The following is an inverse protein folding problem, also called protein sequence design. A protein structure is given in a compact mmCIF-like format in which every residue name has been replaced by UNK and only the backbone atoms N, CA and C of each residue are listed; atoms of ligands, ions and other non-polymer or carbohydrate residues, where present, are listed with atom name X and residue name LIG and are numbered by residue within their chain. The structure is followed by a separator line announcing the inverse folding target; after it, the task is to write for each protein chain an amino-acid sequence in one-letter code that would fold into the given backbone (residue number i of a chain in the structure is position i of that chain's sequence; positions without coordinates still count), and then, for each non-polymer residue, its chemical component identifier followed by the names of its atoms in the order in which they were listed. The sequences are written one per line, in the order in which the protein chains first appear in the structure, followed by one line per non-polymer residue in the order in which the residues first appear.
data_IF_694385672827
#
_entry.id   IF_694385672827
#
_cell.length_a   1.000
_cell.length_b   1.000
_cell.length_c   1.000
_cell.angle_alpha   90.00
_cell.angle_beta   90.00
_cell.angle_gamma   90.00
#
_symmetry.space_group_name_H-M   'P 1'
#
loop_
_entity.id
_entity.type
_entity.pdbx_description
1 polymer ?
#
# COMPACT_ATOMS: atom_id res chain seq x y z
N UNK A 1 -31.93 67.91 22.43
CA UNK A 1 -31.83 67.65 23.85
C UNK A 1 -31.56 66.52 24.50
N UNK A 2 -30.17 66.60 24.81
CA UNK A 2 -29.55 66.35 25.99
C UNK A 2 -30.11 65.29 27.01
N UNK A 3 -29.41 64.45 27.48
CA UNK A 3 -27.42 64.03 28.12
C UNK A 3 -27.49 62.99 28.64
N UNK A 4 -26.42 62.30 28.58
CA UNK A 4 -25.87 61.37 29.30
C UNK A 4 -26.15 61.20 30.77
N UNK A 5 -26.07 60.03 31.48
CA UNK A 5 -25.30 59.73 32.70
C UNK A 5 -24.98 57.92 32.92
N UNK A 6 -23.78 57.89 33.12
CA UNK A 6 -23.66 56.63 33.58
C UNK A 6 -23.46 56.33 35.41
N UNK A 7 -23.68 55.28 35.66
CA UNK A 7 -22.88 54.46 37.40
C UNK A 7 -22.73 53.10 36.83
N UNK A 8 -21.53 52.94 37.11
CA UNK A 8 -20.74 51.76 37.28
C UNK A 8 -21.05 51.21 38.77
N UNK A 9 -21.37 50.00 38.14
CA UNK A 9 -20.93 49.12 39.58
C UNK A 9 -20.50 47.19 39.01
N UNK A 10 -19.58 47.32 39.22
CA UNK A 10 -18.38 46.27 39.04
C UNK A 10 -18.78 45.35 40.05
N UNK A 11 -19.46 44.47 39.74
CA UNK A 11 -19.69 43.03 40.21
C UNK A 11 -18.83 42.10 39.78
N UNK A 12 -17.34 41.49 40.35
CA UNK A 12 -16.95 40.57 39.87
C UNK A 12 -17.15 39.52 40.00
N UNK A 13 -17.60 38.38 38.80
CA UNK A 13 -17.70 37.18 39.28
C UNK A 13 -16.29 36.21 38.69
N UNK A 14 -15.60 35.57 39.80
CA UNK A 14 -15.14 34.42 39.70
C UNK A 14 -15.66 33.41 39.49
N UNK A 15 -14.96 33.23 37.71
CA UNK A 15 -15.23 32.48 37.12
C UNK A 15 -14.15 31.38 37.39
N UNK A 16 -15.01 30.17 38.09
CA UNK A 16 -13.60 29.12 38.67
C UNK A 16 -13.41 28.41 37.53
N UNK A 17 -12.46 27.90 36.62
CA UNK A 17 -11.85 27.55 35.61
C UNK A 17 -10.87 26.21 36.76
N UNK A 18 -11.53 24.61 36.17
CA UNK A 18 -11.27 23.39 36.70
C UNK A 18 -9.85 23.46 36.22
N UNK A 19 -8.88 22.84 36.77
CA UNK A 19 -7.45 22.63 36.81
C UNK A 19 -7.32 21.59 35.25
N UNK A 20 -6.64 21.66 34.21
CA UNK A 20 -6.47 20.94 33.11
C UNK A 20 -5.48 20.08 33.36
N UNK A 21 -6.13 18.89 33.28
CA UNK A 21 -5.02 17.33 33.58
C UNK A 21 -3.67 18.03 32.26
N UNK A 22 -2.94 17.30 32.85
CA UNK A 22 -1.23 18.25 32.09
C UNK A 22 -1.36 17.01 30.81
N UNK A 23 -1.47 18.01 29.69
CA UNK A 23 -0.83 17.75 28.22
C UNK A 23 0.10 17.18 28.68
N UNK A 24 1.09 15.87 28.23
CA UNK A 24 2.08 15.05 27.91
C UNK A 24 2.78 16.40 26.83
N UNK A 25 3.64 17.14 27.17
CA UNK A 25 4.13 17.83 26.08
C UNK A 25 5.36 16.59 25.24
N UNK A 26 4.88 15.97 24.39
CA UNK A 26 5.86 15.18 23.83
C UNK A 26 7.17 16.50 22.40
N UNK A 27 7.79 16.30 23.11
CA UNK A 27 9.02 17.00 22.68
C UNK A 27 9.51 16.64 21.34
N UNK A 28 9.19 17.37 20.41
CA UNK A 28 9.46 16.85 19.19
C UNK A 28 11.16 17.16 19.29
N UNK A 29 11.56 15.86 19.13
CA UNK A 29 12.65 15.95 18.27
C UNK A 29 13.39 16.73 17.39
N UNK A 30 13.66 17.62 17.44
CA UNK A 30 14.24 18.65 16.41
C UNK A 30 15.75 17.76 15.99
N UNK A 31 15.60 16.56 15.03
CA UNK A 31 16.53 16.02 14.74
C UNK A 31 17.14 16.86 13.65
N UNK A 32 18.25 17.99 14.15
CA UNK A 32 19.70 19.04 13.80
C UNK A 32 19.58 17.85 12.79
N UNK A 33 19.15 18.24 11.25
CA UNK A 33 19.96 17.43 9.97
C UNK A 33 21.73 18.20 9.97
N UNK A 34 22.47 17.70 10.74
CA UNK A 34 23.95 18.01 10.46
C UNK A 34 24.26 17.15 8.93
N UNK A 35 24.03 18.25 7.87
CA UNK A 35 24.73 16.99 6.55
C UNK A 35 25.71 16.71 6.42
N UNK A 36 25.75 15.45 6.85
CA UNK A 36 26.72 14.15 6.62
C UNK A 36 25.81 12.84 6.18
N UNK A 37 25.98 12.29 5.65
CA UNK A 37 25.20 11.44 5.07
C UNK A 37 26.11 10.28 6.21
N UNK A 38 25.32 10.07 6.62
CA UNK A 38 25.56 8.50 7.15
C UNK A 38 25.86 7.38 6.29
N UNK A 39 27.51 7.39 6.70
CA UNK A 39 27.71 6.13 5.49
C UNK A 39 26.78 4.47 5.78
N UNK A 40 26.27 4.23 4.47
CA UNK A 40 25.12 3.46 5.14
C UNK A 40 26.24 1.66 5.27
N UNK A 41 25.88 1.13 6.34
CA UNK A 41 27.26 0.27 6.95
C UNK A 41 26.44 -1.20 6.22
N UNK A 42 26.92 -1.54 5.65
CA UNK A 42 26.90 -3.33 5.15
C UNK A 42 25.72 -4.03 6.08
N UNK A 43 24.80 -3.89 5.68
CA UNK A 43 23.70 -5.11 6.65
C UNK A 43 24.00 -6.42 6.80
N UNK A 44 24.46 -6.75 8.08
CA UNK A 44 24.76 -7.75 9.23
C UNK A 44 23.35 -8.90 8.87
N UNK A 45 23.51 -10.26 9.33
CA UNK A 45 22.66 -11.13 9.98
C UNK A 45 21.63 -10.25 11.02
N UNK A 46 20.60 -10.83 11.33
CA UNK A 46 19.48 -10.36 11.73
C UNK A 46 19.81 -11.21 13.30
N UNK A 47 19.91 -10.22 14.37
CA UNK A 47 19.92 -10.14 15.86
C UNK A 47 18.35 -10.09 16.33
N UNK A 48 17.18 -11.05 16.18
CA UNK A 48 16.36 -10.52 16.97
C UNK A 48 16.14 -10.20 18.46
N UNK A 49 17.34 -10.56 18.93
CA UNK A 49 17.74 -9.27 20.51
C UNK A 49 17.43 -7.75 20.75
N UNK A 50 17.68 -7.75 19.36
CA UNK A 50 18.16 -6.10 19.39
C UNK A 50 17.31 -5.30 18.03
N UNK A 51 16.79 -6.18 17.14
CA UNK A 51 15.55 -5.84 15.88
C UNK A 51 13.90 -6.32 16.50
N UNK A 52 13.90 -5.15 17.26
CA UNK A 52 12.56 -5.42 17.85
C UNK A 52 11.04 -4.90 17.23
N UNK A 53 10.19 -5.29 17.04
CA UNK A 53 9.25 -4.30 16.72
C UNK A 53 8.29 -3.11 17.92
N UNK A 54 8.01 -2.19 17.44
CA UNK A 54 7.19 -1.53 16.66
C UNK A 54 8.63 -1.21 14.84
N UNK A 55 9.77 -1.46 15.64
CA UNK A 55 10.41 -0.26 15.01
C UNK A 55 11.58 -1.34 13.82
N UNK A 56 11.92 -2.63 14.20
CA UNK A 56 12.92 -3.34 13.41
C UNK A 56 12.21 -5.02 13.60
N UNK A 57 11.42 -5.82 12.42
CA UNK A 57 11.27 -7.12 12.30
C UNK A 57 12.02 -7.72 11.69
N UNK A 58 13.05 -9.07 12.21
CA UNK A 58 13.71 -9.72 11.37
C UNK A 58 12.98 -10.74 9.71
N UNK A 59 11.74 -10.51 9.82
CA UNK A 59 10.84 -11.60 9.13
C UNK A 59 11.02 -13.47 9.12
N UNK A 60 10.69 -13.80 8.36
CA UNK A 60 10.52 -15.20 8.66
C UNK A 60 9.23 -15.65 8.92
N UNK A 61 9.00 -16.96 9.66
CA UNK A 61 7.64 -17.69 9.71
C UNK A 61 7.33 -17.28 10.86
N UNK A 62 7.67 -16.89 12.33
CA UNK A 62 7.83 -16.33 13.07
C UNK A 62 6.64 -15.43 13.27
N UNK A 63 5.79 -15.82 13.96
CA UNK A 63 4.64 -14.67 14.04
C UNK A 63 4.97 -13.41 15.12
N UNK A 64 4.78 -12.30 14.57
CA UNK A 64 4.93 -11.17 15.16
C UNK A 64 4.12 -11.14 16.36
N UNK A 65 4.92 -10.72 17.55
CA UNK A 65 4.31 -10.82 18.80
C UNK A 65 4.57 -12.20 19.81
N UNK A 66 4.95 -13.38 19.30
CA UNK A 66 4.91 -14.44 19.30
C UNK A 66 3.82 -15.32 19.72
N UNK A 67 2.88 -14.42 19.22
CA UNK A 67 1.16 -15.53 19.37
C UNK A 67 1.37 -16.98 18.23
N UNK A 68 0.15 -17.55 18.89
CA UNK A 68 0.03 -18.69 18.23
C UNK A 68 -0.49 -18.50 17.28
N UNK A 69 -0.34 -19.36 16.32
CA UNK A 69 -1.58 -19.97 14.68
C UNK A 69 -2.96 -19.61 14.87
N UNK A 70 -3.81 -20.17 15.87
CA UNK A 70 -4.85 -20.18 16.50
C UNK A 70 -5.64 -18.84 16.68
N UNK A 71 -4.23 -18.02 17.21
CA UNK A 71 -4.87 -16.59 17.90
C UNK A 71 -4.98 -15.33 17.22
N UNK A 72 -4.61 -15.33 16.04
CA UNK A 72 -4.29 -14.27 15.06
C UNK A 72 -5.50 -14.89 13.68
N UNK A 73 -5.73 -13.00 12.98
CA UNK A 73 -6.29 -13.43 11.79
C UNK A 73 -5.20 -13.89 10.46
N UNK A 74 -6.21 -14.52 9.55
CA UNK A 74 -5.26 -14.97 8.37
C UNK A 74 -5.39 -13.40 7.88
N UNK A 75 -4.37 -12.98 7.20
CA UNK A 75 -4.15 -11.85 6.08
C UNK A 75 -4.08 -12.06 4.78
N UNK A 76 -4.64 -11.36 4.09
CA UNK A 76 -4.64 -11.60 2.91
C UNK A 76 -4.07 -10.14 2.26
N UNK A 77 -3.34 -9.93 1.30
CA UNK A 77 -3.03 -8.72 0.34
C UNK A 77 -3.31 -9.33 -0.92
N UNK A 78 -4.20 -8.09 -1.41
CA UNK A 78 -4.93 -7.96 -2.62
C UNK A 78 -4.51 -7.13 -3.28
N UNK A 79 -3.64 -7.09 -4.25
CA UNK A 79 -2.86 -5.94 -5.31
C UNK A 79 -3.33 -5.95 -6.37
N UNK A 80 -3.04 -4.74 -7.28
CA UNK A 80 -3.33 -4.74 -7.85
C UNK A 80 -2.00 -3.90 -8.80
N UNK A 81 -1.32 -4.04 -9.60
CA UNK A 81 -0.26 -3.16 -10.50
C UNK A 81 -1.00 -2.61 -12.06
N UNK A 82 -0.66 -1.38 -12.18
CA UNK A 82 -0.76 -1.09 -13.52
C UNK A 82 -1.77 0.27 -13.03
N UNK A 83 -2.24 0.64 -14.68
CA UNK A 83 -3.16 1.59 -14.92
C UNK A 83 -4.92 1.35 -14.40
N UNK A 84 -5.24 2.12 -13.62
CA UNK A 84 -6.71 1.86 -13.01
C UNK A 84 -7.88 3.02 -14.45
N UNK A 85 -8.57 2.26 -14.59
CA UNK A 85 -9.44 3.26 -16.30
C UNK A 85 -10.61 2.07 -16.40
N UNK A 86 -11.41 2.94 -17.12
CA UNK A 86 -12.40 2.17 -17.92
C UNK A 86 -12.35 0.87 -18.63
N UNK A 87 -10.98 -0.05 -18.89
CA UNK A 87 -10.96 -1.07 -18.92
C UNK A 87 -11.16 -2.53 -17.61
N UNK A 88 -10.55 -1.67 -16.42
CA UNK A 88 -10.85 -2.34 -15.49
C UNK A 88 -11.22 -2.03 -14.43
N UNK A 89 -12.53 -0.58 -14.47
CA UNK A 89 -13.63 -0.30 -13.58
C UNK A 89 -14.43 -1.69 -13.16
N UNK A 90 -15.21 -2.13 -14.14
CA UNK A 90 -16.40 -3.01 -13.98
C UNK A 90 -16.06 -4.27 -12.78
N UNK A 91 -14.76 -4.66 -13.27
CA UNK A 91 -14.33 -5.85 -12.49
C UNK A 91 -14.06 -5.43 -11.15
N UNK A 92 -13.34 -4.43 -10.65
CA UNK A 92 -13.17 -3.66 -9.42
C UNK A 92 -14.29 -3.62 -8.52
N UNK A 93 -15.81 -3.13 -9.26
CA UNK A 93 -16.61 -2.60 -8.75
C UNK A 93 -17.66 -3.99 -8.50
N UNK A 94 -17.35 -5.22 -8.93
CA UNK A 94 -17.73 -6.27 -8.98
C UNK A 94 -16.89 -6.89 -7.84
N UNK A 95 -15.79 -7.01 -7.78
CA UNK A 95 -15.17 -7.01 -6.60
C UNK A 95 -15.15 -7.14 -5.27
N UNK A 96 -15.15 -5.65 -4.74
CA UNK A 96 -15.14 -4.82 -4.05
C UNK A 96 -16.88 -4.94 -3.28
N UNK A 97 -17.81 -5.07 -4.26
CA UNK A 97 -18.90 -4.86 -3.78
C UNK A 97 -19.53 -6.37 -3.14
N UNK A 98 -19.92 -5.80 -1.42
CA UNK A 98 -20.86 -6.54 -0.43
C UNK A 98 -20.21 -7.52 -0.02
N UNK A 99 -18.81 -7.30 0.10
CA UNK A 99 -17.68 -8.01 0.29
C UNK A 99 -17.03 -7.46 1.41
N UNK A 100 -16.98 -8.14 2.77
CA UNK A 100 -16.77 -7.39 4.39
C UNK A 100 -15.70 -8.00 4.99
N UNK A 101 -15.07 -8.03 5.73
CA UNK A 101 -13.81 -8.23 6.51
C UNK A 101 -14.76 -8.39 7.62
N UNK A 102 -14.16 -9.25 8.60
CA UNK A 102 -15.27 -10.15 9.90
C UNK A 102 -15.46 -8.71 10.93
N UNK A 103 -14.86 -7.86 10.99
CA UNK A 103 -15.18 -6.83 11.47
C UNK A 103 -16.45 -5.60 11.09
N UNK A 104 -16.99 -5.65 10.06
CA UNK A 104 -18.06 -5.85 9.13
C UNK A 104 -17.57 -3.93 8.45
N UNK A 105 -16.20 -3.85 7.95
CA UNK A 105 -15.63 -3.50 7.30
C UNK A 105 -15.45 -3.92 5.75
N UNK A 106 -15.66 -2.98 4.85
CA UNK A 106 -15.94 -3.45 3.00
C UNK A 106 -13.94 -4.09 2.94
N UNK A 107 -13.75 -5.26 2.39
CA UNK A 107 -12.44 -5.35 1.96
C UNK A 107 -11.54 -4.44 0.93
N UNK A 108 -10.33 -4.68 1.66
CA UNK A 108 -9.25 -3.17 0.95
C UNK A 108 -8.37 -4.30 0.08
N UNK A 109 -7.96 -3.45 -0.68
CA UNK A 109 -6.52 -4.13 -1.42
C UNK A 109 -5.80 -2.11 -1.51
N UNK A 110 -4.45 -3.16 -1.98
CA UNK A 110 -3.31 -1.90 -2.77
C UNK A 110 -3.36 -2.03 -4.01
N UNK A 111 -3.43 -0.80 -4.41
CA UNK A 111 -3.06 -0.56 -6.09
C UNK A 111 -1.97 0.06 -6.07
N UNK A 112 -0.53 -0.23 -7.11
CA UNK A 112 0.49 0.12 -7.55
C UNK A 112 0.03 0.80 -8.44
N UNK A 113 0.28 1.89 -8.64
CA UNK A 113 -0.60 2.86 -9.51
C UNK A 113 0.76 3.15 -10.75
N UNK A 114 0.84 2.79 -12.30
CA UNK A 114 1.74 3.25 -13.05
C UNK A 114 0.89 4.53 -13.70
N UNK A 115 1.67 5.65 -13.91
CA UNK A 115 0.98 6.79 -14.48
C UNK A 115 0.15 6.76 -16.30
N UNK A 116 1.07 6.13 -17.22
CA UNK A 116 0.35 6.20 -18.41
C UNK A 116 -1.08 5.53 -18.48
N UNK A 117 -1.61 6.38 -19.13
CA UNK A 117 -3.66 5.64 -19.01
C UNK A 117 -3.95 5.26 -17.96
N UNK A 118 -3.82 6.16 -17.24
CA UNK A 118 -4.27 5.84 -15.92
C UNK A 118 -5.43 7.02 -15.02
N UNK A 119 -6.51 6.81 -15.06
CA UNK A 119 -8.06 7.30 -14.35
C UNK A 119 -7.86 8.15 -13.55
N UNK A 120 -7.44 9.35 -13.07
CA UNK A 120 -6.90 10.26 -11.60
C UNK A 120 -8.49 10.00 -10.97
N UNK A 121 -9.98 9.87 -11.79
CA UNK A 121 -10.93 10.26 -10.95
C UNK A 121 -11.46 8.96 -10.43
N UNK A 122 -11.32 8.02 -11.20
CA UNK A 122 -11.53 6.56 -10.50
C UNK A 122 -10.03 6.12 -9.50
N UNK A 123 -8.80 6.44 -9.71
CA UNK A 123 -7.87 6.19 -8.48
C UNK A 123 -8.67 7.07 -7.38
N UNK A 124 -9.55 8.06 -7.60
CA UNK A 124 -10.02 8.89 -6.42
C UNK A 124 -11.26 8.03 -5.26
N UNK A 125 -12.16 7.66 -6.68
CA UNK A 125 -13.41 6.73 -6.18
C UNK A 125 -12.39 5.75 -5.56
N UNK A 126 -11.72 4.77 -5.87
CA UNK A 126 -10.83 3.64 -5.14
C UNK A 126 -10.21 4.40 -3.81
N UNK A 127 -9.51 5.08 -3.78
CA UNK A 127 -8.71 5.67 -2.45
C UNK A 127 -9.88 6.00 -1.33
N UNK A 128 -11.07 6.77 -1.94
CA UNK A 128 -12.17 7.39 -1.29
C UNK A 128 -13.07 6.31 -0.38
N UNK A 129 -13.07 4.70 -1.51
CA UNK A 129 -13.47 3.62 -0.84
C UNK A 129 -12.86 2.81 0.13
N UNK A 130 -11.51 3.51 0.35
CA UNK A 130 -10.72 2.67 1.85
C UNK A 130 -9.63 2.02 1.10
N UNK A 131 -9.38 1.76 -0.32
CA UNK A 131 -7.79 1.12 -0.51
C UNK A 131 -7.20 2.13 -0.35
N UNK A 132 -5.69 1.33 -0.63
CA UNK A 132 -4.35 1.36 -0.23
C UNK A 132 -4.17 2.23 -1.69
N UNK A 133 -3.52 3.04 -2.04
CA UNK A 133 -2.74 3.65 -2.99
C UNK A 133 -1.65 3.92 -3.32
N UNK A 134 -0.42 3.29 -3.64
CA UNK A 134 0.94 2.83 -3.76
C UNK A 134 1.38 3.39 -5.31
N UNK A 135 2.94 3.74 -5.35
CA UNK A 135 3.21 4.59 -6.57
C UNK A 135 4.20 3.13 -7.35
N UNK A 136 3.72 3.29 -8.85
CA UNK A 136 4.09 1.96 -9.62
C UNK A 136 5.25 2.68 -10.70
N UNK A 137 5.80 3.93 -10.29
CA UNK A 137 6.46 4.81 -11.25
C UNK A 137 5.54 5.46 -12.53
N UNK A 138 5.91 6.49 -13.02
CA UNK A 138 5.51 7.15 -14.33
C UNK A 138 5.81 6.69 -15.24
N UNK A 139 6.97 6.17 -15.93
CA UNK A 139 7.22 5.48 -17.41
C UNK A 139 6.69 4.10 -17.19
N UNK A 140 7.07 3.34 -16.01
CA UNK A 140 6.30 1.94 -15.76
C UNK A 140 7.94 1.29 -16.36
N UNK A 141 8.82 1.83 -16.25
CA UNK A 141 10.48 1.55 -17.13
C UNK A 141 11.48 0.32 -15.93
N UNK A 142 12.26 -0.30 -16.60
CA UNK A 142 12.84 -1.03 -15.94
C UNK A 142 13.84 -0.36 -15.23
N UNK A 143 13.59 -0.50 -13.55
CA UNK A 143 14.60 -0.04 -12.07
C UNK A 143 16.07 -0.11 -12.06
N UNK A 144 16.80 -1.63 -12.78
CA UNK A 144 17.07 -2.10 -12.02
C UNK A 144 18.57 -1.31 -12.14
N UNK A 145 18.95 -0.15 -13.28
CA UNK A 145 20.17 0.68 -13.35
C UNK A 145 19.69 1.86 -13.17
N UNK A 146 18.61 2.27 -12.56
CA UNK A 146 18.58 3.93 -12.40
C UNK A 146 19.58 4.46 -11.48
N UNK A 147 20.07 5.56 -11.53
CA UNK A 147 20.31 6.27 -10.14
C UNK A 147 19.46 6.57 -9.11
N UNK A 148 19.69 7.11 -8.34
CA UNK A 148 18.69 7.69 -7.32
C UNK A 148 17.71 8.65 -7.31
N UNK A 149 18.68 9.80 -8.43
CA UNK A 149 17.54 10.86 -9.33
C UNK A 149 16.44 10.47 -10.04
N UNK A 150 16.61 9.26 -11.02
CA UNK A 150 15.95 8.79 -12.06
C UNK A 150 14.94 8.25 -11.20
N UNK A 151 15.35 7.48 -9.76
CA UNK A 151 14.09 6.67 -9.00
C UNK A 151 13.50 7.35 -8.28
N UNK A 152 13.83 8.88 -7.85
CA UNK A 152 13.03 9.79 -7.48
C UNK A 152 11.91 10.75 -8.21
N UNK A 153 12.37 10.64 -9.28
CA UNK A 153 11.57 10.93 -10.94
C UNK A 153 10.54 10.39 -11.29
N UNK A 154 10.93 9.10 -11.04
CA UNK A 154 9.82 7.84 -11.20
C UNK A 154 9.03 7.79 -10.65
N UNK A 155 9.38 7.57 -9.08
CA UNK A 155 8.61 7.13 -7.69
C UNK A 155 7.59 7.84 -7.14
N UNK A 156 8.40 9.07 -6.43
CA UNK A 156 7.94 10.44 -6.33
C UNK A 156 7.47 11.00 -7.23
N UNK A 157 7.87 11.12 -8.03
CA UNK A 157 6.67 12.38 -9.16
C UNK A 157 5.65 11.32 -9.36
N UNK A 158 4.80 10.08 -9.81
CA UNK A 158 4.13 9.22 -9.60
C UNK A 158 3.50 9.52 -8.02
N UNK A 159 4.32 9.63 -7.19
CA UNK A 159 3.35 10.13 -5.74
C UNK A 159 2.84 11.28 -5.98
N UNK A 160 3.41 12.63 -6.41
CA UNK A 160 2.93 13.58 -6.70
C UNK A 160 1.93 14.41 -7.53
N UNK A 161 1.85 12.71 -8.79
CA UNK A 161 0.69 12.99 -9.46
C UNK A 161 -0.23 12.42 -8.96
N UNK A 162 -0.40 11.14 -8.30
CA UNK A 162 -1.85 10.95 -7.59
C UNK A 162 -2.10 11.73 -6.59
N UNK A 163 -1.19 12.56 -5.73
CA UNK A 163 -1.82 14.13 -4.41
C UNK A 163 -2.69 14.84 -5.75
N UNK A 164 -1.67 15.38 -6.58
CA UNK A 164 -2.50 16.20 -7.38
C UNK A 164 -3.32 16.11 -8.52
N UNK A 165 -3.62 15.22 -8.86
CA UNK A 165 -4.91 14.93 -9.35
C UNK A 165 -5.61 13.90 -9.33
N UNK A 166 -5.15 12.75 -8.41
CA UNK A 166 -6.04 11.82 -7.65
C UNK A 166 -6.81 12.18 -6.50
N UNK A 167 -6.20 13.27 -5.72
CA UNK A 167 -6.63 13.95 -4.54
C UNK A 167 -6.18 12.89 -3.47
N UNK A 168 -5.27 11.99 -3.02
CA UNK A 168 -4.83 10.98 -2.49
C UNK A 168 -4.09 11.77 -1.46
N UNK A 169 -3.72 12.02 -0.12
CA UNK A 169 -3.49 12.56 1.24
C UNK A 169 -2.08 12.38 0.76
N UNK A 170 -1.05 13.43 0.50
CA UNK A 170 0.16 12.59 0.54
C UNK A 170 0.79 12.33 2.01
N UNK A 171 -0.11 11.85 3.28
CA UNK A 171 0.17 11.41 4.38
C UNK A 171 0.20 9.88 4.16
N UNK A 172 -0.89 9.67 2.86
CA UNK A 172 -0.76 8.21 2.70
C UNK A 172 -0.22 7.26 1.37
N UNK A 173 0.45 8.19 0.88
CA UNK A 173 1.47 7.74 -0.08
C UNK A 173 2.40 7.09 0.57
N UNK A 174 2.73 5.84 0.72
CA UNK A 174 3.46 5.33 1.86
C UNK A 174 4.52 4.44 1.29
N UNK A 175 4.08 3.58 -0.11
CA UNK A 175 5.23 2.58 -0.62
C UNK A 175 5.13 3.00 -1.77
N UNK A 176 5.88 1.72 -2.70
CA UNK A 176 5.69 1.23 -4.15
C UNK A 176 6.26 0.05 -4.62
N UNK A 177 5.54 -0.53 -5.38
CA UNK A 177 6.44 -1.83 -6.07
C UNK A 177 7.21 -1.41 -7.61
N UNK A 178 7.98 -1.96 -8.06
CA UNK A 178 8.94 -1.83 -8.93
C UNK A 178 8.35 -2.64 -10.10
N UNK A 179 8.32 -1.74 -11.63
CA UNK A 179 7.94 -2.32 -12.44
C UNK A 179 8.57 -3.13 -13.04
N UNK A 180 7.88 -4.73 -13.09
CA UNK A 180 8.73 -5.86 -13.62
C UNK A 180 9.48 -6.96 -12.52
N UNK A 181 9.37 -6.27 -11.40
CA UNK A 181 9.73 -6.44 -10.15
C UNK A 181 11.45 -6.31 -10.30
N UNK A 182 11.80 -5.14 -10.90
CA UNK A 182 12.83 -5.22 -11.28
C UNK A 182 13.48 -3.74 -10.18
N UNK A 183 14.04 -4.19 -9.02
CA UNK A 183 14.33 -3.50 -8.19
C UNK A 183 15.69 -2.67 -8.75
N UNK A 184 16.40 -2.14 -7.85
CA UNK A 184 17.32 -0.85 -7.91
C UNK A 184 18.45 -0.45 -6.83
N UNK A 185 18.49 -2.01 -6.09
CA UNK A 185 19.54 -2.16 -5.00
C UNK A 185 19.30 -1.47 -3.95
N UNK A 186 20.76 -0.80 -3.52
CA UNK A 186 20.56 0.31 -2.42
C UNK A 186 20.62 1.70 -2.72
N UNK A 187 20.79 2.11 -4.07
CA UNK A 187 19.70 3.12 -4.55
C UNK A 187 18.19 3.47 -4.79
N UNK A 188 17.22 2.22 -4.68
CA UNK A 188 16.09 2.82 -4.56
C UNK A 188 15.83 2.99 -3.18
N UNK A 189 15.94 1.80 -2.20
CA UNK A 189 15.92 2.35 -0.86
C UNK A 189 16.40 3.20 -0.17
N UNK A 190 17.66 4.27 -0.41
CA UNK A 190 18.59 5.10 -0.03
C UNK A 190 17.22 6.57 -0.39
N UNK A 191 16.44 6.25 -1.94
CA UNK A 191 15.72 7.10 -2.38
C UNK A 191 14.46 7.19 -1.84
N UNK A 192 13.98 5.91 -1.50
CA UNK A 192 12.39 5.82 -0.10
C UNK A 192 12.65 6.59 0.66
N UNK A 193 13.61 6.04 1.66
CA UNK A 193 13.97 7.14 2.96
C UNK A 193 14.26 8.46 2.99
N UNK A 194 14.55 8.78 1.75
CA UNK A 194 14.90 10.10 2.06
C UNK A 194 13.50 11.02 1.21
N UNK A 195 12.66 10.20 0.41
CA UNK A 195 11.17 10.84 0.26
C UNK A 195 10.12 10.43 1.26
N UNK A 196 10.28 9.38 2.20
CA UNK A 196 9.36 9.60 3.34
C UNK A 196 8.24 8.19 3.07
N UNK A 197 8.58 7.16 2.20
CA UNK A 197 8.38 5.88 1.88
C UNK A 197 8.66 5.51 2.89
N UNK A 198 7.61 4.23 3.36
CA UNK A 198 8.61 3.11 4.76
C UNK A 198 8.58 1.86 3.87
N UNK A 199 7.77 2.00 3.03
CA UNK A 199 8.02 0.14 2.42
C UNK A 199 8.03 0.00 0.65
N UNK A 200 8.42 -1.04 0.52
CA UNK A 200 8.59 -1.59 -0.49
C UNK A 200 7.77 -3.25 -0.46
N UNK A 201 7.17 -3.40 -1.73
CA UNK A 201 6.62 -4.78 -2.01
C UNK A 201 7.32 -4.90 -3.38
N UNK A 202 8.42 -5.62 -3.69
CA UNK A 202 9.10 -5.46 -5.32
C UNK A 202 9.66 -7.21 -4.60
N UNK A 203 10.24 -7.93 -3.64
CA UNK A 203 11.41 -8.51 -3.59
C UNK A 203 10.25 -10.12 -3.45
N UNK A 204 10.25 -10.78 -4.56
CA UNK A 204 9.99 -12.34 -4.71
C UNK A 204 10.68 -13.21 -3.89
N UNK A 205 10.07 -14.17 -3.20
CA UNK A 205 10.87 -14.96 -2.24
C UNK A 205 9.83 -16.46 -2.24
N UNK A 206 10.63 -17.57 -2.33
CA UNK A 206 10.02 -18.72 -2.02
C UNK A 206 9.86 -18.98 -0.37
N UNK A 207 10.65 -18.26 0.36
CA UNK A 207 10.74 -18.65 2.26
C UNK A 207 9.09 -17.49 2.21
N UNK A 208 8.40 -18.17 3.07
CA UNK A 208 7.30 -17.79 4.13
C UNK A 208 7.78 -16.85 5.04
N UNK A 209 7.26 -15.90 4.90
CA UNK A 209 7.75 -14.56 5.74
C UNK A 209 6.70 -13.85 6.21
N UNK A 210 6.57 -12.81 6.98
CA UNK A 210 6.14 -11.76 7.98
C UNK A 210 6.45 -10.72 7.05
N UNK A 211 5.97 -9.49 7.39
CA UNK A 211 6.79 -8.54 6.29
C UNK A 211 7.97 -8.00 7.20
N UNK A 212 9.03 -7.61 6.73
CA UNK A 212 10.55 -7.58 7.63
C UNK A 212 11.04 -6.03 7.04
N UNK A 213 12.14 -5.65 8.01
CA UNK A 213 13.06 -4.38 8.01
C UNK A 213 14.04 -4.29 7.41
N UNK A 214 14.99 -3.70 6.86
CA UNK A 214 16.08 -3.78 6.09
C UNK A 214 17.01 -3.07 7.01
N UNK A 215 16.83 -2.74 8.50
CA UNK A 215 18.33 -2.59 9.17
C UNK A 215 19.20 -3.85 9.19
N UNK A 216 18.81 -4.91 8.53
CA UNK A 216 19.75 -6.33 8.80
C UNK A 216 19.39 -6.65 6.90
N UNK A 217 20.41 -8.13 6.89
CA UNK A 217 20.36 -8.20 5.67
C UNK A 217 18.87 -8.75 5.93
N UNK A 218 18.47 -9.04 4.58
CA UNK A 218 17.13 -9.81 4.18
C UNK A 218 17.27 -10.96 4.64
N UNK A 219 16.12 -11.93 4.93
CA UNK A 219 16.05 -13.05 5.51
C UNK A 219 15.50 -14.59 4.26
N UNK A 220 15.80 -13.83 3.46
CA UNK A 220 15.70 -15.49 2.21
C UNK A 220 16.73 -14.43 0.62
N UNK A 221 16.93 -15.20 -0.34
CA UNK A 221 18.14 -14.81 -1.33
C UNK A 221 17.16 -14.12 -2.03
N UNK A 222 17.83 -13.11 -3.26
CA UNK A 222 17.61 -12.18 -3.87
C UNK A 222 17.56 -13.11 -5.12
N UNK A 223 16.02 -12.97 -5.35
CA UNK A 223 15.52 -13.87 -6.54
C UNK A 223 15.62 -13.08 -7.93
N UNK A 224 15.46 -11.60 -7.63
CA UNK A 224 15.48 -10.56 -8.60
C UNK A 224 17.03 -9.35 -7.99
N UNK A 225 17.75 -9.63 -9.15
CA UNK A 225 18.86 -8.76 -8.87
C UNK A 225 18.87 -7.53 -9.59
N UNK A 226 19.31 -6.27 -9.07
CA UNK A 226 20.11 -6.20 -7.64
C UNK A 226 19.14 -5.69 -6.04
N UNK A 227 19.36 -6.62 -5.35
CA UNK A 227 18.68 -6.58 -3.89
C UNK A 227 19.82 -5.30 -3.42
N UNK A 228 19.04 -4.82 -2.28
CA UNK A 228 19.89 -4.04 -1.18
C UNK A 228 21.31 -5.10 -0.23
N UNK A 229 21.91 -3.91 -0.30
CA UNK A 229 23.36 -5.03 0.46
C UNK A 229 23.75 -4.16 1.77
N UNK A 230 23.15 -2.87 1.90
CA UNK A 230 23.13 -1.99 3.18
C UNK A 230 22.18 -1.90 3.73
N UNK A 231 22.01 -1.48 5.17
CA UNK A 231 21.33 -1.29 6.10
C UNK A 231 20.41 0.14 5.49
N UNK A 232 19.01 -0.27 5.46
CA UNK A 232 18.18 0.79 5.31
C UNK A 232 17.40 0.84 6.48
N UNK A 233 17.33 1.20 7.65
CA UNK A 233 16.76 1.56 9.19
C UNK A 233 15.51 2.08 8.23
N UNK A 234 14.03 1.95 9.20
CA UNK A 234 12.61 2.51 9.02
C UNK A 234 12.25 1.46 7.89
N UNK A 235 12.91 1.53 7.38
CA UNK A 235 12.57 0.56 5.63
C UNK A 235 11.66 -0.75 5.62
N UNK A 236 10.48 -0.65 5.45
CA UNK A 236 9.81 -2.14 5.45
C UNK A 236 9.68 -2.79 4.06
N UNK A 237 10.03 -4.04 3.97
CA UNK A 237 9.72 -5.13 2.79
C UNK A 237 8.20 -5.96 3.00
N UNK A 238 7.42 -5.79 2.14
CA UNK A 238 6.62 -6.59 2.29
C UNK A 238 6.64 -7.79 1.12
N UNK A 239 7.18 -8.92 1.39
CA UNK A 239 7.68 -9.61 1.04
C UNK A 239 6.94 -10.65 0.00
N UNK A 240 6.94 -10.90 -1.22
CA UNK A 240 6.15 -11.35 -2.41
C UNK A 240 6.64 -12.63 -2.32
N UNK A 241 5.80 -13.84 -1.74
CA UNK A 241 6.00 -15.14 -1.33
C UNK A 241 5.38 -15.32 -2.64
N UNK A 242 6.05 -16.43 -3.60
CA UNK A 242 5.89 -16.92 -4.42
C UNK A 242 4.60 -18.00 -4.24
N UNK A 243 3.65 -18.09 -4.89
CA UNK A 243 2.23 -19.00 -5.19
C UNK A 243 3.16 -20.12 -6.00
N UNK A 244 2.61 -21.56 -5.48
CA UNK A 244 2.79 -22.46 -6.35
C UNK A 244 1.89 -22.80 -7.38
N UNK A 245 1.88 -22.91 -8.70
CA UNK A 245 1.13 -23.21 -10.49
C UNK A 245 1.05 -24.94 -10.27
N UNK A 246 -0.31 -25.05 -11.32
CA UNK A 246 -0.92 -26.44 -11.78
C UNK A 246 1.10 -27.54 -12.10
N UNK A 247 1.89 -26.90 -12.30
CA UNK A 247 3.10 -27.57 -12.62
C UNK A 247 4.07 -28.00 -11.97
N UNK A 248 3.82 -27.23 -10.64
CA UNK A 248 4.65 -27.15 -9.72
C UNK A 248 6.04 -26.37 -9.76
N UNK A 249 5.61 -25.12 -10.74
CA UNK A 249 6.78 -23.84 -10.89
C UNK A 249 5.94 -22.85 -9.76
N UNK A 250 6.80 -22.03 -9.73
CA UNK A 250 6.72 -20.80 -8.73
C UNK A 250 6.36 -19.86 -9.51
N UNK A 251 5.53 -18.69 -9.08
CA UNK A 251 4.92 -17.60 -9.68
C UNK A 251 5.22 -16.47 -8.36
N UNK A 252 5.57 -14.97 -8.89
CA UNK A 252 5.54 -13.86 -7.64
C UNK A 252 4.35 -13.50 -7.92
N UNK A 253 3.66 -13.32 -9.30
CA UNK A 253 2.26 -12.89 -9.40
C UNK A 253 1.70 -13.88 -9.77
N UNK A 254 0.15 -13.70 -9.56
CA UNK A 254 -0.52 -15.09 -9.82
C UNK A 254 -1.00 -14.80 -10.96
N UNK A 255 -0.89 -13.74 -11.94
CA UNK A 255 -1.27 -13.82 -13.11
C UNK A 255 0.07 -14.11 -14.67
N UNK A 256 1.03 -14.45 -13.52
CA UNK A 256 2.49 -15.31 -14.25
C UNK A 256 2.12 -17.05 -13.66
N UNK A 257 1.24 -17.20 -13.34
CA UNK A 257 1.41 -18.79 -13.03
C UNK A 257 0.43 -19.64 -13.93
N UNK A 258 0.87 -20.47 -14.43
CA UNK A 258 0.16 -21.40 -15.21
C UNK A 258 -1.12 -22.06 -14.23
N UNK A 259 -2.24 -22.36 -14.53
CA UNK A 259 -3.76 -22.72 -14.43
C UNK A 259 -4.27 -23.90 -15.79
N UNK A 260 -4.92 -24.54 -14.92
CA UNK A 260 -6.10 -25.36 -15.98
C UNK A 260 -7.23 -24.53 -15.75
N UNK A 261 -7.30 -24.10 -17.16
CA UNK A 261 -8.35 -22.64 -17.78
C UNK A 261 -9.76 -23.16 -17.53
N UNK A 262 -10.25 -23.44 -15.90
CA UNK A 262 -11.53 -23.91 -15.81
C UNK A 262 -11.90 -22.81 -14.28
N UNK A 263 -13.21 -22.49 -14.32
CA UNK A 263 -13.70 -21.68 -13.05
C UNK A 263 -13.00 -22.36 -11.35
N UNK A 264 -13.11 -24.04 -11.90
CA UNK A 264 -13.29 -24.69 -10.24
C UNK A 264 -11.92 -24.91 -10.33
N UNK A 265 -11.16 -25.25 -11.03
CA UNK A 265 -9.55 -25.08 -11.41
C UNK A 265 -8.53 -24.15 -10.27
N UNK A 266 -9.38 -22.99 -11.22
CA UNK A 266 -8.79 -22.06 -10.52
C UNK A 266 -8.80 -21.19 -9.52
N UNK A 267 -10.36 -21.89 -8.83
CA UNK A 267 -10.66 -21.75 -7.24
C UNK A 267 -10.07 -22.88 -6.48
N UNK A 268 -9.49 -24.10 -6.85
CA UNK A 268 -8.73 -24.96 -6.29
C UNK A 268 -7.26 -24.38 -5.92
N UNK A 269 -6.45 -23.94 -6.72
CA UNK A 269 -5.62 -23.85 -6.83
C UNK A 269 -5.23 -22.65 -6.19
N UNK A 270 -5.48 -21.43 -5.73
CA UNK A 270 -5.99 -20.42 -4.99
C UNK A 270 -5.93 -21.12 -3.54
N UNK A 271 -7.10 -22.27 -3.61
CA UNK A 271 -7.48 -22.77 -2.44
C UNK A 271 -6.16 -23.64 -1.60
N UNK A 272 -5.54 -23.78 -2.67
CA UNK A 272 -4.13 -25.16 -2.17
C UNK A 272 -3.29 -23.76 -1.76
N UNK A 273 -2.69 -23.24 -2.26
CA UNK A 273 -1.84 -21.87 -1.76
C UNK A 273 -2.22 -21.48 -0.70
N UNK A 274 -3.56 -21.11 -0.19
CA UNK A 274 -3.91 -20.30 0.76
C UNK A 274 -3.99 -20.85 1.55
N UNK A 275 -4.18 -22.52 1.98
CA UNK A 275 -3.91 -23.32 3.03
C UNK A 275 -2.58 -23.57 3.51
N UNK A 276 -1.52 -23.35 2.30
CA UNK A 276 -0.01 -23.29 2.63
C UNK A 276 0.30 -22.29 4.24
N UNK A 277 -0.37 -21.40 4.20
CA UNK A 277 -0.11 -20.07 5.10
C UNK A 277 -1.20 -20.39 6.15
N UNK A 278 -2.76 -20.51 5.75
CA UNK A 278 -3.84 -20.70 6.81
C UNK A 278 -3.46 -21.84 7.98
N UNK A 279 -2.95 -23.06 7.18
CA UNK A 279 -2.96 -23.81 8.46
C UNK A 279 -1.52 -23.93 8.88
N UNK A 280 -0.82 -23.05 8.69
CA UNK A 280 0.78 -22.73 9.09
C UNK A 280 1.10 -22.07 9.74
N UNK A 281 1.99 -21.18 9.66
CA UNK A 281 2.37 -19.56 10.09
C UNK A 281 1.41 -18.48 9.92
N UNK A 282 0.16 -19.03 9.31
CA UNK A 282 -0.32 -17.67 8.98
C UNK A 282 0.18 -16.30 7.83
N UNK A 283 1.44 -16.06 7.89
CA UNK A 283 2.16 -15.04 7.23
C UNK A 283 1.25 -14.93 6.08
N UNK A 284 1.13 -13.33 5.73
CA UNK A 284 0.16 -13.13 4.54
C UNK A 284 0.25 -13.60 3.50
N UNK A 285 -0.92 -13.98 2.70
CA UNK A 285 -1.30 -14.65 1.75
C UNK A 285 -1.52 -13.77 0.44
N UNK A 286 -0.71 -13.73 -0.40
CA UNK A 286 -0.19 -12.81 -1.32
C UNK A 286 -1.19 -12.98 -2.53
N UNK A 287 -2.30 -11.97 -3.22
CA UNK A 287 -2.62 -12.16 -4.19
C UNK A 287 -2.34 -11.05 -5.44
N UNK A 288 -1.88 -10.94 -6.23
CA UNK A 288 -1.09 -10.01 -6.50
C UNK A 288 -1.60 -9.94 -7.92
N UNK A 289 -1.81 -9.08 -8.74
CA UNK A 289 -2.30 -9.31 -10.24
C UNK A 289 -2.05 -7.98 -11.15
N UNK A 290 -2.22 -8.07 -12.17
CA UNK A 290 -2.79 -7.44 -13.29
C UNK A 290 -3.64 -7.17 -13.66
N UNK A 291 -4.97 -6.34 -13.83
CA UNK A 291 -6.29 -6.29 -13.32
C UNK A 291 -6.90 -6.92 -14.81
N UNK A 292 -5.62 -6.95 -15.96
CA UNK A 292 -5.80 -7.85 -17.49
C UNK A 292 -6.19 -9.35 -17.50
N UNK A 293 -6.10 -9.96 -16.09
CA UNK A 293 -5.75 -11.46 -16.19
C UNK A 293 -7.60 -11.45 -15.81
N UNK A 294 -7.92 -10.45 -15.28
CA UNK A 294 -9.92 -11.08 -15.36
C UNK A 294 -10.74 -11.08 -16.68
N UNK A 295 -10.32 -9.88 -17.10
CA UNK A 295 -11.11 -9.66 -18.67
C UNK A 295 -11.12 -10.02 -19.84
N UNK A 296 -9.31 -10.50 -19.89
CA UNK A 296 -9.27 -11.25 -20.65
C UNK A 296 -10.08 -13.02 -20.88
N UNK A 297 -10.55 -13.57 -19.92
CA UNK A 297 -10.85 -14.83 -20.12
C UNK A 297 -11.98 -14.66 -18.47
N UNK A 298 -13.29 -15.05 -18.88
CA UNK A 298 -14.19 -14.84 -17.92
C UNK A 298 -14.17 -15.77 -17.05
N UNK A 299 -13.78 -17.37 -16.98
CA UNK A 299 -13.66 -18.17 -16.00
C UNK A 299 -12.57 -17.93 -15.51
N UNK A 300 -11.51 -17.47 -14.99
CA UNK A 300 -10.64 -16.46 -14.66
C UNK A 300 -11.07 -15.81 -13.27
N UNK A 301 -12.30 -14.49 -14.00
CA UNK A 301 -12.51 -13.85 -12.74
C UNK A 301 -13.37 -14.67 -11.96
N UNK A 302 -14.47 -15.71 -12.35
CA UNK A 302 -15.48 -16.48 -11.88
C UNK A 302 -14.55 -17.45 -10.71
N UNK A 303 -14.04 -17.95 -11.48
CA UNK A 303 -13.14 -19.22 -10.40
C UNK A 303 -12.08 -18.06 -9.04
N UNK A 304 -11.82 -17.11 -9.23
CA UNK A 304 -11.47 -15.81 -8.41
C UNK A 304 -12.22 -15.88 -7.54
N UNK A 305 -13.54 -15.07 -7.38
CA UNK A 305 -14.26 -14.85 -7.13
C UNK A 305 -15.23 -15.59 -6.08
N UNK A 306 -15.32 -17.19 -6.84
CA UNK A 306 -15.25 -18.48 -5.97
C UNK A 306 -15.09 -18.66 -5.09
N UNK A 307 -13.37 -18.27 -4.99
CA UNK A 307 -12.30 -18.31 -4.07
C UNK A 307 -12.48 -17.56 -2.81
N UNK A 308 -12.28 -15.89 -3.63
CA UNK A 308 -12.62 -14.82 -2.46
C UNK A 308 -13.36 -14.99 -1.56
N UNK A 309 -14.88 -15.53 -1.75
CA UNK A 309 -16.13 -15.43 -0.98
C UNK A 309 -16.11 -17.42 -0.72
N UNK A 310 -14.84 -17.96 -0.50
CA UNK A 310 -14.90 -19.22 -0.21
C UNK A 310 -14.02 -18.65 1.15
N UNK A 311 -13.54 -17.65 1.19
CA UNK A 311 -12.36 -17.66 1.88
C UNK A 311 -13.31 -16.75 3.07
N UNK A 312 -13.95 -15.96 2.74
CA UNK A 312 -14.25 -14.67 3.25
C UNK A 312 -15.59 -15.37 4.54
N UNK A 313 -15.93 -16.43 3.89
CA UNK A 313 -16.55 -17.56 5.01
C UNK A 313 -15.69 -18.00 6.29
N UNK A 314 -14.92 -17.62 6.28
CA UNK A 314 -14.06 -18.67 7.53
C UNK A 314 -14.14 -16.73 8.61
N UNK A 315 -14.02 -17.13 9.71
CA UNK A 315 -14.14 -15.80 11.02
C UNK A 315 -13.14 -15.00 11.06
N UNK A 316 -11.95 -15.30 10.96
CA UNK A 316 -10.49 -15.10 10.86
C UNK A 316 -9.72 -14.58 9.84
N UNK A 317 -9.99 -14.73 8.75
CA UNK A 317 -9.80 -14.12 7.37
C UNK A 317 -10.18 -12.24 7.17
N UNK A 318 -9.27 -11.83 7.27
CA UNK A 318 -9.05 -10.04 6.91
C UNK A 318 -8.08 -9.75 5.22
N UNK A 319 -9.15 -9.28 4.61
CA UNK A 319 -8.32 -8.49 3.54
C UNK A 319 -8.19 -6.94 3.88
N UNK A 320 -6.73 -7.11 3.97
CA UNK A 320 -5.82 -5.46 4.23
C UNK A 320 -5.25 -5.45 3.46
N UNK A 321 -4.51 -3.71 3.38
CA UNK A 321 -3.86 -3.17 2.15
C UNK A 321 -2.02 -3.99 3.21
N UNK A 322 -0.95 -3.23 2.31
CA UNK A 322 -0.14 -3.30 2.19
C UNK A 322 0.85 -2.51 3.83
N UNK A 323 0.15 -1.30 4.02
CA UNK A 323 0.15 -0.86 5.51
C UNK A 323 -0.05 -0.46 6.64
N UNK A 324 -1.79 -1.15 6.53
CA UNK A 324 -2.46 -2.11 7.49
C UNK A 324 -1.76 -3.40 8.19
N UNK A 325 -0.83 -4.40 7.15
CA UNK A 325 -0.27 -5.74 7.37
C UNK A 325 1.07 -5.07 7.89
N UNK A 326 1.44 -4.13 7.57
CA UNK A 326 2.62 -3.29 8.23
C UNK A 326 2.55 -3.03 9.36
N UNK A 327 1.67 -2.34 9.55
CA UNK A 327 1.02 -1.80 10.77
C UNK A 327 0.56 -2.89 12.19
N UNK A 328 0.19 -3.49 11.56
CA UNK A 328 -0.39 -4.93 12.74
C UNK A 328 1.11 -5.74 12.92
N UNK A 329 1.98 -5.94 11.86
CA UNK A 329 3.06 -6.53 12.60
C UNK A 329 4.20 -5.81 13.26
N UNK A 330 4.28 -4.56 13.41
CA UNK A 330 4.88 -3.50 14.33
C UNK A 330 4.03 -3.57 15.34
N UNK A 331 2.40 -3.38 15.52
CA UNK A 331 1.61 -3.78 17.00
C UNK A 331 0.86 -4.99 16.69
N UNK A 332 1.23 -5.94 17.09
CA UNK A 332 0.67 -7.52 16.90
C UNK A 332 -0.35 -7.62 17.49
N UNK A 333 -1.59 -7.65 17.86
CA UNK A 333 -2.90 -7.70 18.22
C UNK A 333 -3.23 -9.14 18.05
N UNK A 334 -3.87 -10.10 18.67
CA UNK A 334 -4.85 -10.99 18.83
C UNK A 334 -6.16 -11.04 18.24
N UNK A 335 -6.48 -11.90 17.98
CA UNK A 335 -7.76 -11.89 16.46
C UNK A 335 -9.12 -11.60 17.41
N UNK A 336 -9.21 -11.34 18.86
CA UNK A 336 -10.38 -11.10 19.26
C UNK A 336 -10.38 -9.36 19.22
N UNK A 337 -9.09 -8.53 19.19
CA UNK A 337 -9.08 -7.04 19.21
C UNK A 337 -8.47 -6.76 17.85
N UNK A 338 -8.74 -7.68 16.65
CA UNK A 338 -9.04 -6.77 15.43
C UNK A 338 -10.33 -6.47 15.23
N UNK A 339 -11.28 -7.35 15.59
CA UNK A 339 -12.57 -6.82 15.30
C UNK A 339 -13.08 -5.32 15.95
N UNK A 340 -12.15 -5.03 16.59
CA UNK A 340 -12.30 -3.22 16.84
C UNK A 340 -10.91 -2.92 16.94
N UNK A 341 -10.01 -2.86 16.00
CA UNK A 341 -8.79 -2.36 15.47
C UNK A 341 -9.03 -1.22 15.49
N UNK A 342 -8.00 0.30 15.82
CA UNK A 342 -8.15 1.09 14.74
C UNK A 342 -7.02 0.86 13.39
N UNK A 343 -6.24 -0.67 13.54
CA UNK A 343 -5.29 -0.23 12.15
C UNK A 343 -6.47 -0.80 11.42
N UNK A 344 -7.60 -1.65 11.43
CA UNK A 344 -8.54 -1.84 10.48
C UNK A 344 -9.28 -1.01 10.34
N UNK A 345 -9.67 -0.17 10.37
CA UNK A 345 -11.13 0.78 10.63
C UNK A 345 -11.27 1.19 8.98
N UNK A 346 -12.68 1.57 8.82
CA UNK A 346 -12.92 1.58 7.62
C UNK A 346 -13.82 3.16 7.67
N UNK A 347 -13.56 4.12 8.48
CA UNK A 347 -14.06 5.34 8.60
C UNK A 347 -12.50 6.39 7.88
N UNK A 348 -12.61 7.12 6.57
CA UNK A 348 -11.63 8.32 6.45
C UNK A 348 -12.25 9.14 6.54
N UNK A 349 -12.53 10.06 7.33
CA UNK A 349 -13.21 11.88 7.12
C UNK A 349 -12.29 12.36 6.27
N UNK A 350 -11.14 12.18 6.72
CA UNK A 350 -9.88 13.20 5.98
C UNK A 350 -9.50 12.70 4.37
N UNK A 351 -10.12 11.98 3.91
CA UNK A 351 -10.00 11.48 2.13
C UNK A 351 -11.19 12.10 1.23
N UNK A 352 -10.84 12.62 0.22
CA UNK A 352 -11.85 13.12 -0.34
C UNK A 352 -12.92 11.96 -0.92
N UNK A 353 -14.22 12.75 -0.87
CA UNK A 353 -15.23 12.12 -1.51
C UNK A 353 -15.19 11.59 -2.88
N UNK A 354 -15.49 10.32 -3.29
CA UNK A 354 -15.87 9.64 -4.50
C UNK A 354 -16.04 10.85 -5.80
N UNK A 355 -15.36 11.11 -6.34
CA UNK A 355 -15.26 11.81 -7.86
C UNK A 355 -16.70 11.81 -8.32
N UNK A 356 -17.14 10.65 -9.03
CA UNK A 356 -18.34 10.26 -9.77
C UNK A 356 -18.60 11.19 -10.45
N UNK A 357 -19.53 12.32 -10.94
CA UNK A 357 -20.37 13.38 -11.94
C UNK A 357 -19.38 14.39 -11.77
N UNK A 358 -18.10 14.22 -10.97
CA UNK A 358 -17.44 15.63 -11.37
C UNK A 358 -16.04 15.37 -11.70
N UNK A 359 -16.30 13.84 -12.59
CA UNK A 359 -15.28 13.95 -13.47
C UNK A 359 -14.70 14.42 -14.64
N UNK A 360 -13.51 15.28 -14.27
CA UNK A 360 -13.33 15.89 -15.84
C UNK A 360 -12.37 14.89 -16.47
N UNK A 361 -12.76 14.92 -18.27
CA UNK A 361 -11.95 14.21 -19.10
C UNK A 361 -11.40 15.19 -20.18
N UNK A 362 -10.35 15.29 -20.66
CA UNK A 362 -9.01 15.59 -20.79
C UNK A 362 -7.94 14.81 -22.28
N UNK A 363 -8.10 15.55 -23.36
CA UNK A 363 -7.48 15.09 -24.14
C UNK A 363 -5.64 15.71 -24.79
N UNK A 364 -5.31 14.98 -24.23
CA UNK A 364 -3.31 16.01 -24.24
C UNK A 364 -2.69 15.43 -25.01
N UNK A 365 -1.88 16.26 -25.32
CA UNK A 365 -0.36 15.73 -26.52
C UNK A 365 0.75 15.29 -25.52
N UNK A 366 1.07 13.80 -26.26
CA UNK A 366 2.28 13.43 -25.87
C UNK A 366 3.40 13.05 -26.77
N UNK A 367 4.40 13.51 -26.92
CA UNK A 367 5.10 12.41 -27.57
C UNK A 367 4.68 12.31 -29.24
N UNK A 368 3.32 13.57 -30.12
CA UNK A 368 2.97 13.47 -31.02
C UNK A 368 1.81 12.55 -31.23
N UNK A 369 1.52 12.22 -29.91
CA UNK A 369 0.14 11.11 -29.91
C UNK A 369 -0.70 11.92 -29.02
N UNK A 370 -1.80 11.71 -29.20
CA UNK A 370 -3.50 11.79 -27.94
C UNK A 370 -3.28 11.11 -27.08
N UNK A 371 -3.64 11.26 -25.50
CA UNK A 371 -3.24 10.60 -24.53
C UNK A 371 -4.74 10.79 -23.72
N UNK A 372 -5.15 10.31 -23.51
CA UNK A 372 -6.77 10.29 -22.41
C UNK A 372 -6.24 10.30 -21.53
N UNK A 373 -6.70 11.53 -20.83
CA UNK A 373 -6.30 11.77 -18.86
C UNK A 373 -8.05 12.39 -18.65
N UNK A 374 -8.24 11.74 -16.96
CA UNK A 374 -9.08 12.22 -16.29
C UNK A 374 -9.09 12.17 -15.21
N UNK A 375 -9.49 13.39 -14.49
CA UNK A 375 -8.87 13.45 -12.82
C UNK A 375 -10.61 14.58 -12.60
N UNK A 376 -10.80 14.43 -10.83
CA UNK A 376 -11.42 15.44 -10.19
C UNK A 376 -11.34 16.75 -10.08
N UNK A 377 -10.04 16.81 -10.67
CA UNK A 377 -9.57 18.34 -10.77
C UNK A 377 -10.20 18.68 -11.72
N UNK A 378 -11.05 20.73 -11.15
CA UNK A 378 -11.59 21.39 -12.76
C UNK A 378 -10.94 21.62 -13.69
N UNK A 379 -9.56 22.14 -13.57
CA UNK A 379 -9.14 22.08 -14.74
C UNK A 379 -7.91 21.28 -15.32
N UNK A 380 -8.13 20.74 -16.42
CA UNK A 380 -7.05 19.78 -17.24
C UNK A 380 -5.60 20.90 -16.82
N UNK A 381 -4.56 19.84 -16.93
CA UNK A 381 -3.09 20.21 -17.54
C UNK A 381 -3.37 20.28 -18.74
N UNK A 382 -2.49 21.25 -19.28
CA UNK A 382 -2.05 21.78 -21.15
C UNK A 382 -1.19 20.60 -21.33
N UNK A 383 -0.67 20.45 -20.89
CA UNK A 383 0.52 18.99 -21.71
C UNK A 383 -0.28 17.39 -20.73
N UNK A 384 0.38 16.65 -21.63
CA UNK A 384 0.40 15.05 -20.47
C UNK A 384 1.49 15.04 -19.66
N UNK A 385 1.05 15.28 -18.01
CA UNK A 385 1.85 14.77 -17.21
C UNK A 385 3.22 13.67 -17.55
N UNK A 386 4.79 14.28 -17.06
CA UNK A 386 5.47 12.88 -17.10
C UNK A 386 6.35 13.42 -16.51
N UNK A 387 7.74 12.49 -16.06
CA UNK A 387 8.83 12.26 -15.66
C UNK A 387 9.52 14.28 -15.06
N UNK A 388 9.53 14.62 -16.39
CA UNK A 388 10.40 15.96 -16.51
C UNK A 388 9.04 17.28 -16.77
N UNK A 389 7.58 16.98 -16.62
CA UNK A 389 6.51 17.78 -16.31
C UNK A 389 5.56 17.70 -15.31
N UNK A 390 5.78 17.01 -14.09
CA UNK A 390 4.92 16.65 -13.30
C UNK A 390 3.50 16.82 -13.35
N UNK A 391 3.49 18.72 -13.71
CA UNK A 391 2.02 19.68 -13.97
C UNK A 391 1.40 19.55 -15.17
N UNK A 392 2.27 19.48 -16.04
CA UNK A 392 1.55 19.06 -17.50
C UNK A 392 1.27 20.43 -17.65
N UNK A 393 2.45 21.66 -17.62
CA UNK A 393 2.39 22.70 -18.15
C UNK A 393 2.87 23.14 -19.58
#
# INVERSE_FOLDING_TARGET
MVLWLALSLAVGVAVVVPPTSAASTAAAANATYNGRYKRQAQAGHCDPNFCKIPDCHCGGSDIPGGYKPDEIPQFVLLTFDDAVNDLNQAFYEELFKGRYNPNGCPIKATFYISHEWSDYAQIQDLYADGHEIASHTVTHSFGTNFNEEKWANEVVGEAEMLVRFGGVNPADIKGMRAPFLAIGGDKMFNMLSRYGFYYDSSMPTSTMSWPYTLEYRMPHTCSVKPCPSESHPGMWEVPMKTLQDVRGGSCSMADGCFYKEDADSIQKIFTQNFLEHYTKSKAPFPLFFHAAWFFNRAHRKEGFLKFVDSILALPDVYFVTSQELIAWTRFPEPLPQVHTSPIFHCNFPDRPPRCGRKKTRCQLTHKGDKRQFATCQQQCPNRYPWVNNLNGD
#
